data_IF_397685567366
#
_entry.id   IF_397685567366
#
_cell.length_a   1.000
_cell.length_b   1.000
_cell.length_c   1.000
_cell.angle_alpha   90.00
_cell.angle_beta   90.00
_cell.angle_gamma   90.00
#
_symmetry.space_group_name_H-M   'P 1'
#
loop_
_entity.id
_entity.type
_entity.pdbx_description
1 polymer ?
#
# COMPACT_ATOMS: atom_id res chain seq x y z
N UNK A 1 -1.14 7.78 31.80
CA UNK A 1 0.18 7.11 31.18
C UNK A 1 -0.89 5.45 31.22
N UNK A 2 -1.84 5.39 31.91
CA UNK A 2 -2.56 4.05 31.85
C UNK A 2 -3.61 3.72 30.82
N UNK A 3 -4.35 5.28 30.52
CA UNK A 3 -5.07 5.23 29.44
C UNK A 3 -4.93 5.39 28.11
N UNK A 4 -3.40 6.07 28.04
CA UNK A 4 -2.94 6.09 26.14
C UNK A 4 -2.59 4.49 26.13
N UNK A 5 -2.05 3.33 27.23
CA UNK A 5 -1.69 2.19 26.68
C UNK A 5 -2.96 1.25 26.78
N UNK A 6 -3.97 1.91 26.89
CA UNK A 6 -5.64 0.58 26.82
C UNK A 6 -6.30 1.33 25.26
N UNK A 7 -5.89 2.68 24.71
CA UNK A 7 -6.12 2.96 23.45
C UNK A 7 -5.23 2.19 22.82
N UNK A 8 -4.28 2.10 22.53
CA UNK A 8 -3.16 1.54 21.43
C UNK A 8 -3.89 0.42 22.21
N UNK A 9 -3.73 -0.20 22.36
CA UNK A 9 -4.06 -1.56 22.38
C UNK A 9 -5.52 -2.13 21.85
N UNK A 10 -6.58 -1.16 22.05
CA UNK A 10 -7.90 -1.43 21.23
C UNK A 10 -7.78 -1.17 20.08
N UNK A 11 -7.06 0.16 19.55
CA UNK A 11 -6.73 0.41 18.63
C UNK A 11 -6.02 -0.98 17.33
N UNK A 12 -4.83 -1.44 18.31
CA UNK A 12 -4.44 -2.44 17.57
C UNK A 12 -5.14 -3.75 17.53
N UNK A 13 -6.13 -4.30 18.44
CA UNK A 13 -7.16 -5.02 18.24
C UNK A 13 -7.95 -4.83 17.19
N UNK A 14 -8.51 -4.10 17.14
CA UNK A 14 -9.52 -3.61 15.89
C UNK A 14 -8.68 -3.44 14.54
N UNK A 15 -7.44 -3.22 14.51
CA UNK A 15 -6.82 -3.16 13.48
C UNK A 15 -6.32 -4.69 13.01
N UNK A 16 -5.87 -5.35 14.07
CA UNK A 16 -5.78 -7.16 13.69
C UNK A 16 -7.20 -8.35 13.26
N UNK A 17 -7.89 -7.48 13.54
CA UNK A 17 -9.49 -7.85 13.05
C UNK A 17 -9.64 -7.30 11.64
N UNK A 18 -9.72 -6.17 11.13
CA UNK A 18 -9.59 -5.18 10.18
C UNK A 18 -8.02 -5.79 8.97
N UNK A 19 -7.32 -7.03 9.38
CA UNK A 19 -6.46 -7.42 8.67
C UNK A 19 -6.57 -8.78 8.96
N UNK A 20 -7.32 -9.54 9.36
CA UNK A 20 -7.47 -10.97 9.75
C UNK A 20 -6.23 -11.51 10.14
N UNK A 21 -5.64 -10.80 10.46
CA UNK A 21 -4.11 -11.62 11.45
C UNK A 21 -4.27 -12.60 12.16
N UNK A 22 -5.87 -13.09 12.92
CA UNK A 22 -6.02 -14.04 14.16
C UNK A 22 -5.41 -15.40 13.17
N UNK A 23 -4.64 -16.08 14.15
CA UNK A 23 -3.40 -17.14 13.74
C UNK A 23 -5.15 -18.75 13.59
N UNK A 24 -5.21 -19.08 12.47
CA UNK A 24 -6.01 -20.35 12.55
C UNK A 24 -5.06 -21.51 13.05
N UNK A 25 -5.16 -22.35 14.73
CA UNK A 25 -4.24 -23.36 14.92
C UNK A 25 -3.73 -24.34 14.58
N UNK A 26 -4.31 -24.67 13.03
CA UNK A 26 -3.65 -25.66 11.92
C UNK A 26 -2.80 -25.45 11.16
N UNK A 27 -2.06 -24.53 10.98
CA UNK A 27 -1.08 -24.72 9.85
C UNK A 27 0.24 -24.01 10.13
N UNK A 28 1.75 -24.59 10.76
CA UNK A 28 2.71 -24.07 11.56
C UNK A 28 3.81 -22.87 10.21
N UNK A 29 2.78 -23.02 8.74
CA UNK A 29 3.65 -22.20 7.57
C UNK A 29 2.66 -21.00 7.44
N UNK A 30 2.99 -20.18 7.38
CA UNK A 30 2.38 -18.96 7.17
C UNK A 30 2.50 -18.57 5.70
N UNK A 31 1.09 -18.22 5.36
CA UNK A 31 0.43 -18.26 3.58
C UNK A 31 0.58 -17.26 3.00
N UNK A 32 1.43 -16.83 2.24
CA UNK A 32 1.51 -15.47 1.14
C UNK A 32 0.65 -14.70 1.21
N UNK A 33 -0.73 -15.25 1.55
CA UNK A 33 -1.65 -14.13 1.46
C UNK A 33 -1.49 -13.36 3.32
N UNK A 34 -1.19 -14.08 4.06
CA UNK A 34 -1.11 -13.72 5.49
C UNK A 34 0.15 -13.05 5.61
N UNK A 35 1.20 -13.34 4.85
CA UNK A 35 2.43 -12.60 4.46
C UNK A 35 2.11 -11.05 4.15
N UNK A 36 1.72 -11.02 3.07
CA UNK A 36 1.11 -9.89 2.36
C UNK A 36 0.25 -8.80 3.07
N UNK A 37 -0.60 -9.37 4.04
CA UNK A 37 -1.96 -8.91 5.20
C UNK A 37 -0.78 -8.34 5.75
N UNK A 38 -0.07 -8.77 6.61
CA UNK A 38 0.41 -8.03 7.64
C UNK A 38 1.73 -7.08 7.13
N UNK A 39 2.29 -7.31 5.86
CA UNK A 39 3.14 -6.06 5.39
C UNK A 39 1.97 -5.45 5.13
N UNK A 40 0.47 -4.92 4.75
CA UNK A 40 -0.28 -4.32 4.34
C UNK A 40 -0.44 -3.54 5.34
N UNK A 41 -0.50 -3.98 6.82
CA UNK A 41 -0.86 -3.49 7.84
C UNK A 41 0.38 -2.48 8.33
N UNK A 42 1.25 -3.09 8.04
CA UNK A 42 2.82 -2.52 8.36
C UNK A 42 2.96 -0.60 7.87
N UNK A 43 2.82 -1.39 6.45
CA UNK A 43 2.99 0.04 5.44
C UNK A 43 1.82 0.95 6.16
N UNK A 44 0.37 0.67 6.32
CA UNK A 44 -0.79 1.41 6.81
C UNK A 44 -0.11 1.92 7.75
N UNK A 45 0.75 1.28 9.07
CA UNK A 45 1.22 1.85 10.23
C UNK A 45 2.04 2.95 10.09
N UNK A 46 2.86 2.71 9.24
CA UNK A 46 4.11 3.72 8.56
C UNK A 46 3.52 4.98 8.21
N UNK A 47 2.20 5.13 7.64
CA UNK A 47 1.60 5.94 6.83
C UNK A 47 0.95 6.94 7.81
N UNK A 48 0.54 6.61 8.93
CA UNK A 48 -0.34 6.95 10.12
C UNK A 48 0.60 7.48 10.91
N UNK A 49 1.83 6.86 11.12
CA UNK A 49 3.31 7.49 12.62
C UNK A 49 3.14 8.74 11.50
N UNK A 50 3.63 9.32 10.20
CA UNK A 50 3.53 10.04 9.43
C UNK A 50 2.83 10.99 9.01
N UNK A 51 1.03 10.98 10.46
CA UNK A 51 0.42 11.18 10.25
C UNK A 51 -0.26 11.85 8.84
N UNK A 52 -1.02 10.25 8.23
CA UNK A 52 -1.53 10.12 7.31
C UNK A 52 -2.99 9.52 8.05
N UNK A 53 -3.77 9.78 7.09
CA UNK A 53 -5.14 9.14 7.10
C UNK A 53 -5.05 7.88 5.99
N UNK A 54 -5.27 6.62 6.69
CA UNK A 54 -5.42 5.50 5.35
C UNK A 54 -6.67 5.35 5.61
N UNK A 55 -6.90 4.61 4.13
CA UNK A 55 -7.91 3.92 3.92
C UNK A 55 -7.58 2.49 3.45
N UNK A 56 -7.82 1.12 4.10
CA UNK A 56 -7.21 0.03 3.86
C UNK A 56 -8.31 -0.33 2.61
N UNK A 57 -7.77 -0.14 1.49
CA UNK A 57 -8.98 -0.63 0.50
C UNK A 57 -8.76 -2.02 0.23
N UNK A 58 -7.75 -2.58 0.01
CA UNK A 58 -7.47 -4.03 -0.30
C UNK A 58 -7.75 -4.43 0.28
N UNK A 59 -8.58 -4.39 1.58
CA UNK A 59 -8.86 -5.33 2.79
C UNK A 59 -10.30 -5.10 2.85
N UNK A 60 -10.70 -3.62 2.88
CA UNK A 60 -12.44 -3.89 3.14
C UNK A 60 -13.17 -4.31 1.64
N UNK A 61 -12.50 -4.19 0.37
CA UNK A 61 -12.77 -3.99 -1.19
C UNK A 61 -12.66 -5.64 -1.35
N UNK A 62 -11.61 -6.29 -0.97
CA UNK A 62 -10.85 -7.65 -1.67
C UNK A 62 -10.78 -7.34 -3.04
N UNK A 63 -11.51 -8.20 -3.94
CA UNK A 63 -10.49 -8.45 -5.42
C UNK A 63 -11.34 -7.29 -5.90
N UNK A 64 -12.13 -6.54 -5.54
CA UNK A 64 -12.41 -5.64 -6.44
C UNK A 64 -11.59 -3.78 -5.88
N UNK A 65 -10.44 -4.31 -5.07
CA UNK A 65 -9.44 -3.29 -4.70
C UNK A 65 -8.59 -2.53 -6.25
N UNK A 66 -8.52 -3.48 -7.23
CA UNK A 66 -8.13 -2.70 -8.77
C UNK A 66 -6.53 -2.79 -8.11
N UNK A 67 -6.01 -3.78 -7.04
CA UNK A 67 -4.27 -3.74 -6.97
C UNK A 67 -4.10 -2.01 -6.33
N UNK A 68 -4.66 -1.14 -5.52
CA UNK A 68 -4.87 -0.42 -4.93
C UNK A 68 -5.09 -1.11 -3.43
N UNK A 69 -4.00 -1.15 -2.76
CA UNK A 69 -4.37 -1.72 -1.02
C UNK A 69 -4.53 -1.07 -0.39
N UNK A 70 -3.68 0.37 -0.33
CA UNK A 70 -4.29 1.63 0.49
C UNK A 70 -4.31 2.97 0.09
N UNK A 71 -5.16 4.04 0.75
CA UNK A 71 -5.26 5.04 -0.19
C UNK A 71 -5.03 5.54 1.72
N UNK A 72 -3.58 6.73 1.17
CA UNK A 72 -3.38 7.91 2.06
C UNK A 72 -3.73 9.12 1.82
N UNK A 73 -4.22 10.08 2.90
CA UNK A 73 -4.31 11.14 3.32
C UNK A 73 -3.97 12.40 4.24
N UNK A 74 -2.86 13.09 3.47
CA UNK A 74 -2.44 14.10 4.70
C UNK A 74 -2.41 15.26 3.82
N UNK A 75 -3.07 16.93 4.78
CA UNK A 75 -3.38 17.97 4.32
C UNK A 75 -4.11 17.15 2.83
N UNK A 76 -3.57 18.36 1.44
CA UNK A 76 -3.96 18.15 -0.02
C UNK A 76 -3.20 17.10 -0.53
N UNK A 77 -2.80 16.41 -0.59
CA UNK A 77 -2.26 14.63 -0.92
C UNK A 77 -3.14 13.78 -0.68
N UNK A 78 -2.74 13.23 -1.75
CA UNK A 78 -3.46 11.88 -1.65
C UNK A 78 -2.59 10.77 -2.41
N UNK A 79 -2.03 9.57 -1.88
CA UNK A 79 -1.43 8.72 -2.05
C UNK A 79 -1.90 7.45 -2.54
N UNK A 80 -2.31 6.73 -3.25
CA UNK A 80 -2.66 5.39 -4.04
C UNK A 80 -1.38 4.85 -3.93
N UNK A 81 -1.79 3.55 -3.05
CA UNK A 81 -0.27 3.00 -2.77
C UNK A 81 -0.79 1.16 -2.75
N UNK A 82 0.21 0.84 -4.10
CA UNK A 82 0.20 -0.62 -3.91
C UNK A 82 1.23 -1.65 -2.96
N UNK A 83 0.98 -2.73 -2.15
CA UNK A 83 2.22 -2.82 -0.99
C UNK A 83 2.51 -4.48 -1.98
N UNK A 84 4.18 -4.85 -1.96
CA UNK A 84 4.29 -5.83 -2.42
C UNK A 84 5.19 -6.75 -0.98
N UNK A 85 5.47 -7.60 -0.61
CA UNK A 85 5.90 -8.25 0.22
C UNK A 85 6.62 -9.60 -0.61
N UNK A 86 7.08 -9.54 -1.10
CA UNK A 86 7.77 -10.66 -1.99
C UNK A 86 9.46 -11.36 -2.06
N UNK A 87 9.59 -12.48 -1.93
CA UNK A 87 11.09 -12.83 -2.09
C UNK A 87 11.88 -12.32 -3.50
N UNK A 88 11.16 -12.51 -4.70
CA UNK A 88 11.22 -11.83 -5.79
C UNK A 88 10.92 -10.78 -6.03
N UNK A 89 12.15 -9.87 -6.70
CA UNK A 89 11.78 -8.26 -7.37
C UNK A 89 10.44 -8.25 -8.26
N UNK A 90 9.89 -7.33 -7.71
CA UNK A 90 8.30 -7.24 -8.92
C UNK A 90 8.95 -6.72 -9.69
N UNK A 91 8.25 -7.35 -10.86
CA UNK A 91 7.93 -7.07 -12.50
C UNK A 91 7.63 -6.18 -13.06
N UNK A 92 7.79 -5.86 -14.35
CA UNK A 92 7.48 -4.59 -15.25
C UNK A 92 6.07 -4.59 -15.62
N UNK A 93 5.36 -5.98 -15.51
CA UNK A 93 3.86 -6.08 -15.32
C UNK A 93 3.05 -5.63 -14.48
N UNK A 94 3.59 -5.92 -13.04
CA UNK A 94 3.15 -5.41 -11.92
C UNK A 94 2.85 -4.15 -11.44
N UNK A 95 3.72 -3.47 -11.66
CA UNK A 95 3.91 -1.64 -12.14
C UNK A 95 2.95 -1.59 -12.97
N UNK A 96 2.94 -1.71 -14.10
CA UNK A 96 2.18 -1.70 -15.37
C UNK A 96 0.16 -1.61 -14.85
N UNK A 97 -0.05 -3.07 -14.12
CA UNK A 97 -1.15 -2.99 -13.95
C UNK A 97 -1.58 -1.86 -12.83
N UNK A 98 -0.75 -1.71 -11.90
CA UNK A 98 -0.83 -1.00 -10.14
C UNK A 98 -1.16 0.71 -11.42
N UNK A 99 -0.19 1.36 -11.85
CA UNK A 99 -0.71 3.00 -12.76
C UNK A 99 -2.01 2.36 -13.46
N UNK A 100 -2.19 1.30 -14.24
CA UNK A 100 -3.38 1.78 -14.57
C UNK A 100 -4.17 1.87 -14.07
N UNK A 101 -4.91 0.78 -13.21
CA UNK A 101 -5.97 1.25 -11.61
C UNK A 101 -5.46 2.23 -11.00
N UNK A 102 -4.20 3.35 -10.60
CA UNK A 102 -4.58 4.14 -10.35
C UNK A 102 -5.04 5.36 -11.16
N UNK A 103 -4.64 5.40 -12.45
CA UNK A 103 -5.33 6.31 -13.62
C UNK A 103 -7.00 5.85 -13.72
N UNK A 104 -7.86 4.42 -13.82
CA UNK A 104 -8.45 4.21 -14.20
C UNK A 104 -9.51 4.60 -12.66
N UNK A 105 -8.76 4.83 -11.09
CA UNK A 105 -9.31 5.69 -9.97
C UNK A 105 -9.25 7.05 -9.69
N UNK A 106 -8.53 7.57 -10.64
CA UNK A 106 -8.42 8.88 -10.47
C UNK A 106 -9.41 9.57 -11.76
N UNK A 107 -9.58 8.67 -12.62
CA UNK A 107 -10.29 9.14 -14.02
C UNK A 107 -11.91 9.12 -13.51
N UNK A 108 -12.46 8.02 -12.42
CA UNK A 108 -13.44 8.00 -11.55
C UNK A 108 -14.12 8.71 -10.89
N UNK A 109 -12.51 9.50 -10.18
CA UNK A 109 -13.30 10.32 -8.43
C UNK A 109 -12.45 11.23 -9.26
N UNK A 110 -12.65 12.08 -10.42
CA UNK A 110 -12.00 13.72 -10.41
C UNK A 110 -12.94 14.47 -9.66
N UNK A 111 -14.04 14.68 -9.68
CA UNK A 111 -14.42 15.45 -8.94
C UNK A 111 -14.40 15.37 -7.72
N UNK A 112 -13.67 14.43 -6.90
CA UNK A 112 -13.53 14.67 -5.22
C UNK A 112 -11.75 14.61 -5.08
N UNK A 113 -11.35 14.43 -6.14
CA UNK A 113 -9.85 14.74 -6.31
C UNK A 113 -9.35 15.63 -6.87
N UNK A 114 -10.15 16.99 -7.93
CA UNK A 114 -9.49 17.95 -8.58
C UNK A 114 -8.65 18.59 -7.68
N UNK A 115 -8.51 18.64 -6.39
CA UNK A 115 -8.22 20.03 -5.78
C UNK A 115 -6.89 19.10 -5.17
N UNK A 116 -6.69 18.39 -4.90
CA UNK A 116 -5.64 17.05 -4.53
C UNK A 116 -4.09 16.70 -5.07
N UNK A 117 -3.18 17.11 -4.96
CA UNK A 117 -1.60 16.75 -5.41
C UNK A 117 -1.80 15.04 -5.13
N UNK A 118 -1.70 14.10 -6.44
CA UNK A 118 -1.80 12.86 -6.19
C UNK A 118 -0.66 12.33 -6.71
N UNK A 119 -0.62 10.66 -5.55
CA UNK A 119 0.85 10.49 -6.22
C UNK A 119 0.82 8.97 -6.14
N UNK A 120 1.38 8.29 -6.35
CA UNK A 120 1.02 6.78 -7.47
C UNK A 120 2.60 6.02 -6.19
N UNK A 121 2.08 5.20 -5.48
CA UNK A 121 3.03 4.97 -4.22
C UNK A 121 3.04 3.35 -4.79
N UNK A 122 4.26 2.63 -5.44
CA UNK A 122 4.58 1.36 -5.51
C UNK A 122 5.50 0.92 -4.62
N UNK A 123 5.33 0.00 -3.27
CA UNK A 123 6.07 -0.25 -2.22
C UNK A 123 6.46 -1.94 -2.42
N UNK A 124 7.79 -1.79 -2.04
CA UNK A 124 8.23 -3.27 -2.07
C UNK A 124 8.83 -3.63 -0.73
N UNK A 125 9.31 -4.85 -0.27
CA UNK A 125 9.55 -5.32 0.57
C UNK A 125 11.14 -5.86 -0.15
N UNK A 126 11.37 -5.60 -1.38
CA UNK A 126 12.48 -6.47 -2.15
C UNK A 126 13.23 -5.47 -2.17
N UNK A 127 14.21 -5.70 -1.76
CA UNK A 127 16.08 -4.55 -1.97
C UNK A 127 16.09 -4.53 -3.34
N UNK A 128 15.96 -5.50 -4.28
CA UNK A 128 16.22 -5.55 -5.89
C UNK A 128 15.64 -5.08 -6.52
N UNK A 129 15.57 -4.73 -7.73
CA UNK A 129 15.22 -3.75 -8.51
C UNK A 129 15.37 -4.56 -9.64
N UNK A 130 14.18 -5.23 -10.65
CA UNK A 130 14.17 -5.37 -11.73
C UNK A 130 14.37 -4.50 -12.80
N UNK A 131 14.87 -4.51 -13.92
CA UNK A 131 16.14 -3.62 -14.76
C UNK A 131 14.70 -2.96 -15.48
N UNK A 132 13.61 -3.87 -16.04
CA UNK A 132 12.90 -3.72 -17.05
C UNK A 132 11.60 -2.34 -15.88
N UNK A 133 11.35 -2.87 -14.85
CA UNK A 133 11.08 -2.00 -13.82
C UNK A 133 11.63 -0.40 -13.89
N UNK A 134 13.13 -0.70 -13.57
CA UNK A 134 13.42 0.19 -14.11
C UNK A 134 13.63 1.19 -15.30
N UNK A 135 13.86 1.21 -16.59
CA UNK A 135 13.34 1.52 -17.43
C UNK A 135 12.13 1.94 -17.86
N UNK A 136 11.07 1.57 -17.18
CA UNK A 136 9.94 1.52 -17.35
C UNK A 136 9.34 3.14 -16.14
N UNK A 137 9.77 2.71 -15.06
CA UNK A 137 10.08 3.98 -14.16
C UNK A 137 10.10 5.08 -14.91
N UNK A 138 11.64 5.29 -15.12
CA UNK A 138 12.51 6.07 -16.04
C UNK A 138 11.47 6.72 -16.85
N UNK A 139 11.03 6.29 -18.39
CA UNK A 139 10.31 6.86 -18.91
C UNK A 139 8.96 6.98 -18.92
N UNK A 140 8.11 6.40 -17.97
CA UNK A 140 7.24 7.06 -17.73
C UNK A 140 7.10 8.37 -16.73
N UNK A 141 7.87 8.53 -15.78
CA UNK A 141 7.83 9.58 -14.95
C UNK A 141 8.92 10.86 -16.29
N UNK A 142 9.23 10.49 -17.13
CA UNK A 142 9.50 11.77 -17.99
C UNK A 142 8.47 12.32 -18.90
N UNK A 143 7.38 11.27 -18.76
CA UNK A 143 6.26 11.22 -19.89
C UNK A 143 4.95 11.68 -19.21
N UNK A 144 4.86 11.59 -17.95
CA UNK A 144 3.66 12.01 -17.00
C UNK A 144 4.05 12.66 -15.92
N UNK A 145 2.98 14.11 -15.78
CA UNK A 145 3.12 14.16 -14.48
C UNK A 145 3.41 13.85 -13.11
N UNK A 146 1.88 13.01 -13.02
CA UNK A 146 1.99 12.55 -11.99
C UNK A 146 2.77 11.23 -11.94
N UNK A 147 3.74 11.35 -11.55
CA UNK A 147 5.19 10.11 -11.27
C UNK A 147 4.60 8.80 -10.35
N UNK A 148 5.62 7.90 -10.92
CA UNK A 148 5.24 6.61 -9.99
C UNK A 148 6.71 6.91 -8.93
N UNK A 149 6.39 6.21 -7.80
CA UNK A 149 7.38 6.41 -6.58
C UNK A 149 7.45 4.99 -6.33
N UNK A 150 8.60 4.58 -6.73
CA UNK A 150 8.60 2.93 -6.66
C UNK A 150 9.95 2.66 -5.08
N UNK A 151 9.28 2.30 -3.83
CA UNK A 151 10.26 2.46 -2.36
C UNK A 151 10.11 1.01 -2.12
N UNK A 152 11.14 1.47 -1.37
CA UNK A 152 11.60 -0.12 -0.73
C UNK A 152 11.66 0.05 0.80
N UNK A 153 10.53 -0.73 1.77
CA UNK A 153 10.38 -0.17 3.00
C UNK A 153 10.59 -2.13 3.46
N UNK A 154 11.53 -2.07 4.36
CA UNK A 154 11.84 -3.51 4.93
C UNK A 154 11.00 -3.53 6.33
N UNK A 155 10.14 -4.60 7.00
CA UNK A 155 9.63 -4.89 7.51
C UNK A 155 10.34 -4.76 9.31
N UNK A 156 12.02 -4.27 8.74
CA UNK A 156 12.92 -4.57 9.83
C UNK A 156 13.56 -3.40 9.93
N UNK A 157 13.20 -2.05 9.56
CA UNK A 157 13.24 -0.72 9.80
C UNK A 157 12.48 -0.24 10.95
#
# INVERSE_FOLDING_TARGET
MQEIKQENQVKTNQEKRVFGLAKSRKDNKESNYQKGRKYELYIKNFFENKEYKVYPKGYIEKRKDGGIDLIAYKNNEMALIQCKNWTNPPKQKELKVFVINCDLYINQNKDKIKDKTIRKLFITSNSKQDYGVKCFLEEYNKQNDIKIEYIIINTED
#
